data_IF_769584270602
#
_entry.id   IF_769584270602
#
_cell.length_a   1.000
_cell.length_b   1.000
_cell.length_c   1.000
_cell.angle_alpha   90.00
_cell.angle_beta   90.00
_cell.angle_gamma   90.00
#
_symmetry.space_group_name_H-M   'P 1'
#
loop_
_entity.id
_entity.type
_entity.pdbx_description
1 polymer ?
#
# COMPACT_ATOMS: atom_id res chain seq x y z
N UNK A 1 22.56 -30.27 31.66
CA UNK A 1 22.50 -29.03 30.82
C UNK A 1 21.44 -29.77 29.59
N UNK A 2 20.16 -29.35 29.91
CA UNK A 2 19.32 -29.16 28.37
C UNK A 2 19.52 -27.87 27.83
N UNK A 3 20.18 -28.51 26.43
CA UNK A 3 20.15 -27.91 25.26
C UNK A 3 18.94 -27.22 24.61
N UNK A 4 18.50 -26.31 25.08
CA UNK A 4 17.36 -25.35 24.37
C UNK A 4 17.84 -25.54 23.00
N UNK A 5 16.79 -26.64 22.21
CA UNK A 5 16.54 -26.08 20.72
C UNK A 5 15.99 -25.23 20.37
N UNK A 6 16.42 -23.95 19.89
CA UNK A 6 15.68 -23.02 19.46
C UNK A 6 15.28 -23.42 18.07
N UNK A 7 14.21 -23.77 18.03
CA UNK A 7 12.99 -23.70 16.77
C UNK A 7 13.32 -22.42 16.13
N UNK A 8 13.89 -22.73 15.07
CA UNK A 8 13.99 -21.59 14.30
C UNK A 8 12.52 -20.85 13.98
N UNK A 9 12.71 -19.57 13.73
CA UNK A 9 11.29 -18.96 13.76
C UNK A 9 10.78 -18.95 12.11
N UNK A 10 10.00 -19.90 11.42
CA UNK A 10 9.64 -19.59 10.24
C UNK A 10 9.25 -18.79 9.70
N UNK A 11 9.84 -17.86 8.51
CA UNK A 11 9.55 -16.68 8.00
C UNK A 11 8.45 -17.08 7.49
N UNK A 12 7.52 -16.30 7.56
CA UNK A 12 5.95 -16.29 6.63
C UNK A 12 6.19 -15.98 5.31
N UNK A 13 6.33 -16.18 4.55
CA UNK A 13 6.69 -15.86 3.23
C UNK A 13 4.99 -15.65 2.52
N UNK A 14 4.55 -14.54 1.87
CA UNK A 14 3.35 -14.29 1.41
C UNK A 14 3.08 -13.96 0.27
N UNK A 15 2.47 -14.45 -0.66
CA UNK A 15 2.37 -14.23 -2.05
C UNK A 15 1.12 -12.92 -2.25
N UNK A 16 1.40 -11.71 -2.38
CA UNK A 16 -0.03 -11.19 -2.88
C UNK A 16 -0.86 -11.56 -4.29
N UNK A 17 -2.13 -11.07 -4.04
CA UNK A 17 -2.90 -11.61 -5.65
C UNK A 17 -3.28 -10.61 -5.88
N UNK A 18 -2.63 -10.17 -7.44
CA UNK A 18 -2.95 -9.08 -7.99
C UNK A 18 -4.48 -8.79 -8.20
N UNK A 19 -4.77 -9.91 -8.89
CA UNK A 19 -6.17 -10.00 -9.12
C UNK A 19 -7.26 -10.17 -8.27
N UNK A 20 -7.07 -9.89 -6.85
CA UNK A 20 -7.46 -9.85 -5.46
C UNK A 20 -7.57 -8.76 -4.69
N UNK A 21 -6.51 -8.00 -5.50
CA UNK A 21 -5.99 -6.45 -4.87
C UNK A 21 -6.55 -5.60 -5.22
N UNK A 22 -7.17 -4.55 -4.68
CA UNK A 22 -7.94 -3.13 -4.93
C UNK A 22 -7.46 -2.24 -4.16
N UNK A 23 -6.66 -1.40 -5.08
CA UNK A 23 -6.24 -0.23 -4.46
C UNK A 23 -6.96 0.88 -5.14
N UNK A 24 -7.76 1.62 -4.10
CA UNK A 24 -8.48 2.72 -4.15
C UNK A 24 -8.07 4.06 -3.89
N UNK A 25 -8.40 5.26 -4.53
CA UNK A 25 -7.94 6.25 -4.03
C UNK A 25 -9.02 7.18 -3.73
N UNK A 26 -9.38 8.10 -2.92
CA UNK A 26 -9.98 9.75 -2.96
C UNK A 26 -9.42 10.67 -2.18
N UNK A 27 -9.75 11.22 -3.22
CA UNK A 27 -9.49 12.96 -3.47
C UNK A 27 -11.00 13.81 -2.71
N UNK A 28 -10.97 14.59 -1.91
CA UNK A 28 -12.16 15.62 -1.56
C UNK A 28 -11.38 16.87 -2.59
N UNK A 29 -12.50 17.62 -3.47
CA UNK A 29 -12.53 18.88 -4.34
C UNK A 29 -13.52 19.62 -2.89
N UNK A 30 -13.95 21.13 -3.27
CA UNK A 30 -14.85 22.03 -2.15
C UNK A 30 -16.05 21.30 -2.50
N UNK A 31 -16.20 20.62 -3.55
CA UNK A 31 -17.77 19.94 -3.82
C UNK A 31 -18.28 18.65 -4.12
N UNK A 32 -17.01 18.04 -4.51
CA UNK A 32 -17.39 16.48 -4.12
C UNK A 32 -16.01 15.75 -3.80
N UNK A 33 -16.20 14.50 -3.99
CA UNK A 33 -15.27 13.36 -3.59
C UNK A 33 -15.32 12.63 -4.68
N UNK A 34 -14.05 12.83 -5.27
CA UNK A 34 -13.17 11.97 -6.80
C UNK A 34 -12.63 10.79 -6.17
N UNK A 35 -13.16 9.96 -6.80
CA UNK A 35 -12.59 8.09 -6.46
C UNK A 35 -12.27 7.67 -7.50
N UNK A 36 -10.89 6.54 -7.58
CA UNK A 36 -10.82 5.85 -8.61
C UNK A 36 -9.46 4.56 -8.09
N UNK A 37 -8.96 4.54 -8.74
CA UNK A 37 -8.19 3.09 -8.61
C UNK A 37 -6.61 2.80 -9.55
N UNK A 38 -6.04 2.22 -9.00
CA UNK A 38 -5.22 1.66 -9.64
C UNK A 38 -5.16 0.25 -9.48
N UNK A 39 -4.02 -0.58 -10.33
CA UNK A 39 -3.88 -1.68 -10.52
C UNK A 39 -2.45 -2.06 -9.78
N UNK A 40 -2.62 -3.10 -8.86
CA UNK A 40 -1.47 -3.98 -8.19
C UNK A 40 -0.96 -4.55 -9.53
N UNK A 41 0.52 -4.35 -9.78
CA UNK A 41 1.49 -5.21 -10.85
C UNK A 41 1.72 -6.64 -10.24
N UNK A 42 2.23 -6.34 -8.64
CA UNK A 42 3.55 -7.84 -8.14
C UNK A 42 3.30 -7.34 -6.53
N UNK A 43 3.09 -7.92 -5.68
CA UNK A 43 3.67 -8.08 -4.28
C UNK A 43 4.14 -9.49 -3.78
N UNK A 44 4.70 -9.13 -2.90
CA UNK A 44 5.39 -9.96 -1.96
C UNK A 44 5.77 -9.57 -1.12
N UNK A 45 5.45 -10.31 0.73
CA UNK A 45 6.38 -10.00 2.06
C UNK A 45 6.60 -11.24 2.22
N UNK A 46 8.01 -10.74 3.42
CA UNK A 46 8.08 -11.36 4.31
C UNK A 46 8.00 -11.31 5.38
N UNK A 47 8.03 -11.86 6.66
CA UNK A 47 7.96 -11.75 7.51
C UNK A 47 8.45 -12.51 8.74
N UNK A 48 9.22 -12.02 9.70
CA UNK A 48 9.91 -13.09 10.95
C UNK A 48 8.69 -12.79 11.92
N UNK A 49 7.79 -13.45 12.71
CA UNK A 49 6.99 -13.33 13.63
C UNK A 49 7.67 -13.34 15.10
N UNK A 50 8.71 -13.57 15.34
CA UNK A 50 9.64 -13.51 16.65
C UNK A 50 10.23 -12.16 16.85
N UNK A 51 10.68 -11.54 15.51
CA UNK A 51 11.59 -10.42 15.62
C UNK A 51 10.84 -9.51 15.05
N UNK A 52 10.15 -9.40 13.94
CA UNK A 52 8.72 -8.62 13.56
C UNK A 52 9.47 -8.08 12.42
N UNK A 53 10.82 -8.49 11.89
CA UNK A 53 11.38 -7.79 10.44
C UNK A 53 10.90 -8.34 9.27
N UNK A 54 10.40 -7.04 8.70
CA UNK A 54 9.59 -7.88 7.40
C UNK A 54 10.30 -7.54 5.82
N UNK A 55 10.14 -7.95 5.12
CA UNK A 55 11.01 -7.43 3.95
C UNK A 55 10.09 -7.78 2.46
N UNK A 56 10.36 -7.23 1.51
CA UNK A 56 9.98 -7.64 -0.03
C UNK A 56 8.83 -6.23 -0.45
N UNK A 57 8.21 -6.58 -1.46
CA UNK A 57 7.92 -5.13 -2.33
C UNK A 57 6.36 -5.49 -2.66
N UNK A 58 5.60 -4.05 -2.36
CA UNK A 58 3.74 -3.97 -3.59
C UNK A 58 4.86 -3.20 -4.47
N UNK A 59 4.32 -3.53 -5.35
CA UNK A 59 3.87 -2.72 -6.49
C UNK A 59 3.12 -2.38 -7.62
N UNK A 60 2.64 -1.49 -7.26
CA UNK A 60 1.22 -0.80 -8.27
C UNK A 60 1.87 -0.07 -9.23
N UNK A 61 0.79 0.03 -10.66
CA UNK A 61 1.19 0.68 -11.73
C UNK A 61 1.02 2.06 -11.88
N UNK A 62 1.66 3.18 -11.41
CA UNK A 62 0.79 4.51 -11.58
C UNK A 62 0.52 5.23 -13.08
N UNK A 63 0.52 4.34 -13.91
CA UNK A 63 0.04 4.26 -15.13
C UNK A 63 -1.25 3.94 -15.39
N UNK A 64 -1.48 3.07 -14.94
CA UNK A 64 -3.30 2.55 -14.65
C UNK A 64 -3.86 3.36 -13.68
N UNK A 65 -3.80 4.35 -13.58
CA UNK A 65 -4.83 5.70 -12.48
C UNK A 65 -5.80 5.55 -13.42
N UNK A 66 -7.22 5.13 -12.58
CA UNK A 66 -8.04 6.04 -13.62
C UNK A 66 -9.22 6.42 -12.62
N UNK A 67 -9.84 7.30 -12.60
CA UNK A 67 -10.92 7.95 -11.83
C UNK A 67 -12.19 8.05 -12.22
N UNK A 68 -12.62 7.96 -13.53
CA UNK A 68 -13.83 7.49 -14.75
C UNK A 68 -13.84 9.24 -15.28
N UNK A 69 -12.87 9.83 -15.56
CA UNK A 69 -12.63 10.92 -15.94
C UNK A 69 -11.35 11.16 -16.91
N UNK A 70 -11.72 10.83 -17.60
CA UNK A 70 -10.37 10.58 -19.15
C UNK A 70 -9.59 12.07 -19.01
N UNK A 71 -10.17 13.13 -18.89
CA UNK A 71 -9.32 14.48 -18.92
C UNK A 71 -8.75 14.53 -17.12
N UNK A 72 -9.88 14.16 -16.35
CA UNK A 72 -8.70 14.14 -15.15
C UNK A 72 -7.22 13.22 -15.10
N UNK A 73 -8.09 12.37 -15.52
CA UNK A 73 -6.91 10.68 -15.32
C UNK A 73 -5.67 11.29 -16.76
N UNK A 74 -5.77 12.20 -17.93
CA UNK A 74 -4.52 12.41 -18.09
C UNK A 74 -3.85 14.11 -17.23
N UNK A 75 -4.37 14.81 -16.50
CA UNK A 75 -3.91 15.73 -15.75
C UNK A 75 -3.26 14.80 -14.60
N UNK A 76 -3.87 13.87 -13.61
CA UNK A 76 -2.82 13.03 -13.31
C UNK A 76 -1.84 12.67 -13.48
N UNK A 77 -1.71 11.95 -14.23
CA UNK A 77 -0.89 10.92 -15.08
C UNK A 77 0.15 12.47 -15.83
N UNK A 78 -0.37 13.35 -16.24
CA UNK A 78 0.67 14.02 -16.59
C UNK A 78 1.42 15.26 -15.70
N UNK A 79 0.88 15.81 -14.63
CA UNK A 79 1.17 16.71 -13.99
C UNK A 79 1.27 16.53 -12.41
N UNK A 80 0.59 15.32 -12.34
CA UNK A 80 0.62 14.83 -10.88
C UNK A 80 1.86 13.66 -10.41
N UNK A 81 1.26 12.95 -10.80
CA UNK A 81 2.18 11.42 -10.81
C UNK A 81 3.77 11.69 -11.90
N UNK A 82 3.17 12.10 -12.64
CA UNK A 82 4.31 12.05 -14.01
C UNK A 82 4.93 10.89 -14.48
N UNK A 83 3.80 9.89 -14.47
CA UNK A 83 3.63 8.60 -14.60
C UNK A 83 4.62 8.05 -15.79
N UNK A 84 4.54 8.21 -16.86
CA UNK A 84 5.32 8.32 -17.81
C UNK A 84 6.75 8.34 -17.32
N UNK A 85 7.22 9.20 -16.30
CA UNK A 85 8.88 9.49 -16.24
C UNK A 85 8.69 8.18 -14.54
N UNK A 86 7.80 7.73 -13.94
CA UNK A 86 7.97 7.59 -12.29
C UNK A 86 6.82 6.57 -12.75
N UNK A 87 6.59 5.26 -13.35
CA UNK A 87 5.59 4.16 -13.58
C UNK A 87 5.24 3.93 -12.37
N UNK A 88 6.15 3.41 -11.74
CA UNK A 88 5.81 2.20 -10.34
C UNK A 88 5.22 3.15 -8.96
N UNK A 89 4.72 3.05 -8.03
CA UNK A 89 4.74 3.57 -6.93
C UNK A 89 5.12 1.77 -6.25
N UNK A 90 6.07 1.82 -5.00
CA UNK A 90 6.70 0.99 -4.44
C UNK A 90 6.39 0.63 -3.07
N UNK A 91 5.88 -0.18 -2.19
CA UNK A 91 6.14 0.08 -1.09
C UNK A 91 7.22 -0.91 -0.58
N UNK A 92 7.75 -1.16 0.26
CA UNK A 92 9.24 -1.98 0.97
C UNK A 92 8.66 -2.26 2.08
N UNK A 93 7.95 -2.63 2.97
CA UNK A 93 8.03 -3.26 4.54
C UNK A 93 9.66 -3.66 5.06
N UNK A 94 9.96 -3.07 5.92
CA UNK A 94 10.52 -3.54 7.10
C UNK A 94 10.70 -4.11 8.49
N UNK A 95 9.07 -3.67 9.18
CA UNK A 95 9.15 -4.15 10.65
C UNK A 95 7.49 -4.57 10.37
N UNK A 96 6.85 -5.40 11.09
CA UNK A 96 5.78 -5.42 11.63
C UNK A 96 6.01 -5.27 12.90
N UNK A 97 4.89 -4.56 13.65
CA UNK A 97 4.61 -4.34 15.00
C UNK A 97 3.19 -5.02 15.37
N UNK A 98 3.24 -5.77 16.38
CA UNK A 98 2.19 -6.19 16.73
C UNK A 98 2.41 -8.13 16.37
N UNK A 99 1.01 -8.64 16.72
CA UNK A 99 1.07 -10.04 16.47
C UNK A 99 -0.31 -10.50 15.23
N UNK A 100 0.24 -10.93 14.12
CA UNK A 100 -0.41 -11.93 12.93
C UNK A 100 -0.98 -13.13 13.92
N UNK A 101 -2.05 -13.43 14.07
CA UNK A 101 -2.62 -14.76 14.40
C UNK A 101 -2.92 -16.09 13.03
N UNK A 102 -2.80 -16.82 13.28
CA UNK A 102 -2.94 -17.64 12.17
C UNK A 102 -4.69 -17.96 11.91
N UNK A 103 -5.52 -17.79 12.95
CA UNK A 103 -6.95 -17.53 12.69
C UNK A 103 -7.55 -16.06 13.15
N UNK A 104 -8.31 -15.64 12.50
CA UNK A 104 -9.42 -14.58 12.98
C UNK A 104 -8.35 -13.10 13.10
N UNK A 105 -9.33 -12.64 13.34
CA UNK A 105 -8.95 -11.03 12.92
C UNK A 105 -7.27 -10.59 13.87
N UNK A 106 -6.54 -9.63 12.83
CA UNK A 106 -5.48 -9.04 14.05
C UNK A 106 -4.84 -7.40 13.40
N UNK A 107 -4.45 -7.00 14.38
CA UNK A 107 -4.39 -5.85 13.83
C UNK A 107 -2.88 -5.39 14.34
N UNK A 108 -2.21 -5.17 13.43
CA UNK A 108 -0.76 -4.82 13.50
C UNK A 108 -0.41 -3.08 12.34
N UNK A 109 0.69 -2.75 12.72
CA UNK A 109 1.23 -1.73 12.24
C UNK A 109 2.88 -1.89 11.34
N UNK A 110 2.67 -1.85 10.27
CA UNK A 110 3.64 -1.83 9.28
C UNK A 110 3.81 -1.28 8.86
N UNK A 111 5.25 -1.06 8.87
CA UNK A 111 6.77 -0.08 8.65
C UNK A 111 7.43 -0.22 8.06
N UNK A 112 7.86 0.74 6.57
CA UNK A 112 8.18 0.52 5.45
C UNK A 112 8.88 1.82 4.82
N UNK A 113 9.35 1.94 3.35
CA UNK A 113 9.43 2.76 2.96
C UNK A 113 8.29 2.99 1.60
N UNK A 114 7.74 4.04 1.10
CA UNK A 114 6.84 3.77 0.06
C UNK A 114 7.67 5.14 -0.96
N UNK A 115 7.76 4.63 -1.73
CA UNK A 115 8.37 5.42 -3.28
C UNK A 115 7.60 5.61 -4.16
N UNK A 116 7.36 7.07 -4.45
CA UNK A 116 6.35 7.80 -5.21
C UNK A 116 7.00 8.91 -5.66
N UNK A 117 6.44 9.32 -7.04
CA UNK A 117 7.43 10.25 -8.19
C UNK A 117 8.35 10.46 -7.58
N UNK A 118 9.58 9.73 -7.45
CA UNK A 118 11.02 9.54 -7.19
C UNK A 118 11.76 9.94 -5.88
N UNK A 119 10.61 10.00 -5.15
CA UNK A 119 11.16 9.98 -3.85
C UNK A 119 10.62 9.31 -3.14
N UNK A 120 11.19 8.65 -2.00
CA UNK A 120 11.13 7.47 -1.13
C UNK A 120 10.68 8.59 0.45
N UNK A 121 9.52 7.58 1.24
CA UNK A 121 8.97 8.24 2.33
C UNK A 121 8.99 6.95 3.49
N UNK A 122 9.13 7.41 4.59
CA UNK A 122 9.24 6.29 5.69
C UNK A 122 7.88 6.85 6.48
N UNK A 123 6.84 5.70 6.22
CA UNK A 123 5.45 5.36 6.13
C UNK A 123 5.22 4.25 7.99
N UNK A 124 4.15 4.62 8.13
CA UNK A 124 3.28 3.74 9.28
C UNK A 124 2.27 3.76 9.38
N UNK A 125 1.93 2.27 8.47
CA UNK A 125 0.60 2.06 8.21
C UNK A 125 -0.12 1.15 8.99
N UNK A 126 -1.12 1.35 9.96
CA UNK A 126 -1.89 0.37 10.27
C UNK A 126 -2.73 -0.68 9.63
N UNK A 127 -2.85 -1.80 9.89
CA UNK A 127 -3.07 -3.24 8.79
C UNK A 127 -3.97 -3.80 9.98
N UNK A 128 -5.73 -4.00 9.45
CA UNK A 128 -6.12 -5.09 9.72
C UNK A 128 -6.14 -6.10 9.58
N UNK A 129 -6.11 -7.65 9.43
CA UNK A 129 -5.34 -8.21 9.35
C UNK A 129 -6.30 -9.86 9.20
N UNK A 130 -7.17 -10.36 8.19
CA UNK A 130 -7.50 -11.61 8.73
C UNK A 130 -7.59 -13.00 7.95
N UNK A 131 -7.01 -13.37 8.76
CA UNK A 131 -5.98 -15.02 8.50
C UNK A 131 -7.28 -16.08 8.40
N UNK A 132 -7.45 -17.18 7.31
CA UNK A 132 -8.21 -18.57 7.31
C UNK A 132 -7.68 -19.35 6.26
N UNK A 133 -7.05 -20.81 7.04
CA UNK A 133 -6.53 -21.86 6.32
C UNK A 133 -5.50 -20.91 5.48
N UNK A 134 -5.06 -20.74 5.69
CA UNK A 134 -3.29 -20.57 5.09
C UNK A 134 -3.35 -18.83 3.87
N UNK A 135 -4.42 -18.12 4.03
CA UNK A 135 -5.21 -17.37 3.08
C UNK A 135 -5.27 -16.09 4.41
N UNK A 136 -4.68 -14.58 4.00
CA UNK A 136 -4.40 -13.69 4.72
C UNK A 136 -5.02 -12.09 3.59
N UNK A 137 -6.02 -11.87 4.17
CA UNK A 137 -6.88 -10.61 4.08
C UNK A 137 -6.63 -9.54 4.45
N UNK A 138 -5.91 -8.36 4.12
CA UNK A 138 -5.59 -7.06 4.77
C UNK A 138 -6.32 -6.06 4.38
N UNK A 139 -6.35 -4.99 5.24
CA UNK A 139 -6.92 -4.05 4.55
C UNK A 139 -6.33 -2.98 5.36
N UNK A 140 -5.95 -1.86 4.12
CA UNK A 140 -5.42 -0.51 5.16
C UNK A 140 -5.99 0.43 4.34
N UNK A 141 -5.80 1.43 5.37
CA UNK A 141 -6.48 2.66 4.92
C UNK A 141 -5.43 3.57 5.75
N UNK A 142 -4.82 4.70 4.38
CA UNK A 142 -4.00 5.49 4.59
C UNK A 142 -3.90 6.93 3.57
N UNK A 143 -3.55 8.35 4.36
CA UNK A 143 -3.41 9.71 3.97
C UNK A 143 -2.15 9.81 3.03
N UNK A 144 -1.53 9.98 2.11
CA UNK A 144 -0.91 10.20 1.44
C UNK A 144 -0.52 11.98 0.87
N UNK A 145 -0.09 12.60 1.64
CA UNK A 145 0.32 13.80 1.47
C UNK A 145 1.12 14.61 0.49
N UNK A 146 0.19 14.40 -0.71
CA UNK A 146 0.91 14.10 -1.89
C UNK A 146 1.71 15.47 -2.57
N UNK A 147 1.47 16.59 -1.64
CA UNK A 147 1.62 18.01 -1.82
C UNK A 147 2.87 18.09 -1.38
N UNK A 148 3.16 17.57 -0.28
CA UNK A 148 4.13 17.61 0.86
C UNK A 148 5.07 16.77 0.06
N UNK A 149 4.94 16.09 -0.33
CA UNK A 149 5.69 15.59 -0.97
C UNK A 149 6.74 15.18 -2.32
N UNK A 150 5.99 16.74 -2.90
CA UNK A 150 6.97 17.53 -3.98
C UNK A 150 5.93 17.12 -4.88
N UNK A 151 4.69 16.54 -5.04
CA UNK A 151 3.57 16.43 -6.42
C UNK A 151 2.66 17.92 -6.76
N UNK A 152 2.98 18.30 -7.46
CA UNK A 152 1.75 19.78 -8.08
C UNK A 152 0.29 19.28 -7.57
N UNK A 153 -0.35 20.37 -7.06
CA UNK A 153 -1.32 20.31 -6.70
C UNK A 153 -2.48 21.02 -8.09
N UNK A 154 -3.33 19.97 -8.36
CA UNK A 154 -4.29 20.20 -9.88
C UNK A 154 -5.31 21.25 -9.61
N UNK A 155 -5.42 22.01 -8.45
CA UNK A 155 -6.23 23.12 -7.98
C UNK A 155 -5.94 23.93 -8.97
N UNK A 156 -7.32 25.04 -9.34
CA UNK A 156 -7.32 25.85 -10.25
C UNK A 156 -7.96 27.23 -9.70
N UNK A 157 -8.34 28.34 -10.12
CA UNK A 157 -8.81 29.48 -9.44
C UNK A 157 -10.02 29.37 -9.30
N UNK A 158 -11.04 28.66 -9.54
CA UNK A 158 -12.48 27.81 -8.90
C UNK A 158 -12.83 26.74 -8.47
N UNK A 159 -11.49 25.71 -8.79
CA UNK A 159 -11.78 24.31 -7.94
C UNK A 159 -10.25 24.21 -7.43
N UNK A 160 -10.67 24.20 -5.78
CA UNK A 160 -9.35 23.54 -4.57
C UNK A 160 -9.80 22.12 -4.59
N UNK A 161 -8.48 21.66 -4.70
CA UNK A 161 -8.52 20.10 -4.29
C UNK A 161 -7.85 19.74 -3.15
N UNK A 162 -7.88 18.58 -2.47
CA UNK A 162 -6.88 18.68 -1.46
C UNK A 162 -5.74 18.43 -1.26
N UNK A 163 -4.90 18.71 -0.63
CA UNK A 163 -3.27 18.49 -1.04
C UNK A 163 -2.88 17.21 -0.20
N UNK A 164 -4.17 15.98 0.26
CA UNK A 164 -4.01 15.00 0.70
C UNK A 164 -5.03 14.22 -0.29
N UNK A 165 -4.54 12.84 -0.37
CA UNK A 165 -5.49 11.61 -1.14
C UNK A 165 -5.48 10.38 0.00
N UNK A 166 -6.97 10.16 0.05
CA UNK A 166 -6.94 8.86 0.68
C UNK A 166 -6.60 7.77 0.27
N UNK A 167 -6.07 6.76 0.49
CA UNK A 167 -5.36 6.04 -0.14
C UNK A 167 -6.51 4.11 0.90
N UNK A 168 -7.11 3.37 0.08
CA UNK A 168 -7.45 1.95 0.84
C UNK A 168 -7.14 1.06 -0.26
N UNK A 169 -6.80 0.30 0.63
CA UNK A 169 -6.29 -1.46 0.04
C UNK A 169 -6.75 -2.35 0.63
N UNK A 170 -7.34 -3.41 -0.47
CA UNK A 170 -7.98 -4.26 0.18
C UNK A 170 -7.22 -5.25 -0.59
N UNK A 171 -6.83 -6.01 0.17
CA UNK A 171 -5.32 -7.40 -0.66
C UNK A 171 -5.49 -8.66 0.04
N UNK A 172 -5.42 -9.74 -0.91
CA UNK A 172 -6.10 -10.78 -0.58
C UNK A 172 -3.84 -11.79 -0.33
N UNK A 173 -3.70 -12.24 0.39
CA UNK A 173 -2.60 -12.96 0.10
C UNK A 173 -2.38 -14.51 0.86
N UNK A 174 -1.64 -15.26 0.11
CA UNK A 174 -1.57 -16.51 0.58
C UNK A 174 0.10 -17.11 1.07
N UNK A 175 0.26 -17.71 1.87
CA UNK A 175 1.45 -18.13 2.67
C UNK A 175 2.28 -18.81 1.74
N UNK A 176 2.93 -18.78 1.09
CA UNK A 176 3.82 -19.94 0.31
C UNK A 176 4.42 -21.02 0.97
N UNK A 177 3.90 -22.30 0.52
CA UNK A 177 4.91 -23.44 0.66
C UNK A 177 5.96 -24.14 0.66
#
# INVERSE_FOLDING_TARGET
MLAASSIPAEDTVLRIDPSRTKVEFSVADLLHTVHGSFLLKRGNMRFDAATGKASGELVVDATSGDSGSGARDRNMHKNVLESARYPEIVFRPDRVDGMVTPRGTSHVTLHGMFSIHGAEHDVTLPVEVEAAGGEYTAVLQFAVPYVQWGMKNPSTLFLRVSDKVEITIHTVARAAR
#
